data_IF_558579667346
#
_entry.id   IF_558579667346
#
_cell.length_a   1.000
_cell.length_b   1.000
_cell.length_c   1.000
_cell.angle_alpha   90.00
_cell.angle_beta   90.00
_cell.angle_gamma   90.00
#
_symmetry.space_group_name_H-M   'P 1'
#
loop_
_entity.id
_entity.type
_entity.pdbx_description
1 polymer ?
#
# COMPACT_ATOMS: atom_id res chain seq x y z
N UNK A 1 2.85 2.92 21.54
CA UNK A 1 2.37 2.77 20.80
C UNK A 1 2.65 2.44 19.32
N UNK A 2 2.73 1.12 18.49
CA UNK A 2 3.78 0.76 17.46
C UNK A 2 2.67 0.79 16.31
N UNK A 3 3.49 1.81 15.31
CA UNK A 3 2.18 2.26 14.37
C UNK A 3 2.72 1.30 12.63
N UNK A 4 2.16 0.85 11.79
CA UNK A 4 2.23 -0.13 10.91
C UNK A 4 1.86 1.13 9.52
N UNK A 5 2.36 1.57 8.50
CA UNK A 5 2.44 2.33 7.71
C UNK A 5 1.47 1.10 6.58
N UNK A 6 0.48 0.73 5.99
CA UNK A 6 -0.02 -0.04 5.08
C UNK A 6 0.08 0.52 3.84
N UNK A 7 0.84 -0.38 2.96
CA UNK A 7 0.78 -0.28 1.23
C UNK A 7 0.18 -1.69 0.35
N UNK A 8 -0.89 -1.48 0.21
CA UNK A 8 -1.55 -2.26 -1.06
C UNK A 8 -1.58 -1.68 -2.31
N UNK A 9 -0.50 -2.90 -2.88
CA UNK A 9 -0.05 -3.04 -4.23
C UNK A 9 -1.39 -3.58 -5.12
N UNK A 10 -1.41 -3.46 -6.31
CA UNK A 10 -2.47 -3.87 -7.30
C UNK A 10 -1.51 -3.83 -8.45
N UNK A 11 -1.64 -4.90 -9.53
CA UNK A 11 -1.03 -4.22 -10.90
C UNK A 11 0.60 -3.63 -11.27
N UNK A 12 1.49 -3.61 -9.99
CA UNK A 12 2.54 -2.89 -9.62
C UNK A 12 2.65 -1.53 -9.13
N UNK A 13 1.19 -1.34 -8.98
CA UNK A 13 0.81 0.34 -8.43
C UNK A 13 0.07 0.49 -6.93
N UNK A 14 0.41 1.47 -6.66
CA UNK A 14 -0.03 1.81 -5.09
C UNK A 14 -1.76 2.08 -5.07
N UNK A 15 -2.29 1.10 -4.54
CA UNK A 15 -3.69 1.49 -4.58
C UNK A 15 -4.64 1.37 -3.21
N UNK A 16 -5.42 2.39 -3.02
CA UNK A 16 -6.23 2.33 -1.93
C UNK A 16 -7.56 2.10 -2.01
N UNK A 17 -8.24 1.16 -1.20
CA UNK A 17 -9.62 0.62 -1.59
C UNK A 17 -10.68 1.48 -0.33
N UNK A 18 -11.34 2.32 -1.33
CA UNK A 18 -12.48 2.86 -0.31
C UNK A 18 -13.51 1.90 0.42
N UNK A 19 -13.05 1.38 1.70
CA UNK A 19 -14.21 0.49 2.27
C UNK A 19 -14.25 -0.97 1.76
N UNK A 20 -12.98 -1.36 1.45
CA UNK A 20 -13.20 -2.45 0.52
C UNK A 20 -14.14 -2.78 -0.48
N UNK A 21 -14.27 -1.66 -1.56
CA UNK A 21 -15.20 -2.10 -2.33
C UNK A 21 -14.06 -1.77 -3.63
N UNK A 22 -13.62 -3.29 -4.55
CA UNK A 22 -12.79 -2.83 -5.41
C UNK A 22 -12.98 -2.00 -6.62
N UNK A 23 -14.26 -1.95 -6.54
CA UNK A 23 -15.02 -1.07 -7.32
C UNK A 23 -14.66 0.67 -7.67
N UNK A 24 -13.90 1.35 -6.21
CA UNK A 24 -13.49 2.42 -6.34
C UNK A 24 -12.02 2.20 -5.55
N UNK A 25 -10.89 1.60 -6.77
CA UNK A 25 -9.72 1.55 -6.44
C UNK A 25 -9.06 3.10 -7.03
N UNK A 26 -8.57 4.12 -5.98
CA UNK A 26 -7.51 5.07 -6.03
C UNK A 26 -6.50 4.89 -6.17
N UNK A 27 -5.83 4.90 -7.27
CA UNK A 27 -4.14 4.86 -7.55
C UNK A 27 -3.54 5.83 -6.91
N UNK A 28 -3.42 6.26 -5.87
CA UNK A 28 -2.63 7.40 -4.89
C UNK A 28 -0.69 7.39 -5.55
N UNK A 29 -0.56 6.71 -5.52
CA UNK A 29 1.16 6.36 -5.81
C UNK A 29 1.54 5.03 -7.05
N UNK A 30 2.39 5.58 -8.26
CA UNK A 30 3.05 4.76 -9.62
C UNK A 30 3.82 4.25 -8.73
N UNK A 31 4.84 4.49 -8.00
CA UNK A 31 5.28 3.39 -7.64
C UNK A 31 5.65 3.09 -5.91
N UNK A 32 5.18 1.40 -5.65
CA UNK A 32 5.59 1.10 -4.40
C UNK A 32 6.74 1.51 -3.34
N UNK A 33 7.69 1.45 -4.15
CA UNK A 33 9.21 1.11 -3.35
C UNK A 33 9.44 2.71 -3.14
N UNK A 34 8.82 4.14 -3.62
CA UNK A 34 9.17 4.92 -3.56
C UNK A 34 8.00 5.52 -2.50
N UNK A 35 7.14 5.17 -1.84
CA UNK A 35 6.35 5.07 -0.81
C UNK A 35 6.65 4.62 0.45
N UNK A 36 7.49 3.09 0.22
CA UNK A 36 8.05 2.51 1.17
C UNK A 36 8.78 3.28 1.75
N UNK A 37 9.92 3.69 1.17
CA UNK A 37 11.37 4.77 1.35
C UNK A 37 11.03 6.29 1.89
N UNK A 38 9.35 6.80 1.92
CA UNK A 38 9.23 7.49 2.19
C UNK A 38 8.87 7.32 3.88
N UNK A 39 8.25 6.25 4.11
CA UNK A 39 7.39 5.83 5.32
C UNK A 39 9.21 5.46 6.08
N UNK A 40 10.10 4.83 5.72
CA UNK A 40 11.13 4.62 6.23
C UNK A 40 12.04 5.84 6.81
N UNK A 41 12.01 7.02 5.83
CA UNK A 41 12.33 8.34 5.76
C UNK A 41 11.79 9.19 7.29
N UNK A 42 10.56 8.75 6.92
CA UNK A 42 9.19 9.47 8.10
C UNK A 42 9.60 8.73 9.79
N UNK A 43 10.46 7.81 9.85
CA UNK A 43 10.30 7.02 10.66
C UNK A 43 10.17 5.79 11.42
N UNK A 44 9.11 5.07 10.34
CA UNK A 44 8.54 3.95 10.35
C UNK A 44 9.52 2.52 10.56
N UNK A 45 9.24 2.16 11.57
CA UNK A 45 10.28 0.80 11.30
C UNK A 45 9.98 -0.73 11.37
N UNK A 46 8.18 -0.48 10.89
CA UNK A 46 7.85 -1.58 9.96
C UNK A 46 6.83 -0.81 9.24
N UNK A 47 6.78 -1.73 7.58
CA UNK A 47 5.90 -1.37 7.06
C UNK A 47 5.06 -2.78 6.65
N UNK A 48 3.46 -2.85 6.27
CA UNK A 48 2.74 -3.35 5.91
C UNK A 48 2.48 -3.42 4.80
N UNK A 49 2.45 -4.61 4.28
CA UNK A 49 2.35 -4.56 2.54
C UNK A 49 1.62 -5.76 2.41
N UNK A 50 0.93 -5.70 1.01
CA UNK A 50 -0.28 -6.36 1.11
C UNK A 50 -0.32 -6.33 -0.73
N UNK A 51 0.28 -7.60 -1.12
CA UNK A 51 -0.60 -7.48 -2.42
C UNK A 51 -1.76 -8.21 -2.97
N UNK A 52 -2.51 -7.23 -3.72
CA UNK A 52 -3.77 -7.75 -3.86
C UNK A 52 -4.26 -8.56 -5.10
N UNK A 53 -2.93 -8.66 -6.00
CA UNK A 53 -2.97 -9.66 -7.25
C UNK A 53 -2.83 -11.04 -6.36
N UNK A 54 -1.90 -10.93 -5.77
CA UNK A 54 -1.86 -12.74 -5.40
C UNK A 54 -2.90 -12.76 -4.30
N UNK A 55 -3.79 -11.74 -3.55
CA UNK A 55 -4.52 -12.26 -2.63
C UNK A 55 -5.99 -12.58 -2.93
N UNK A 56 -6.25 -12.29 -4.34
CA UNK A 56 -7.60 -12.30 -5.08
C UNK A 56 -7.61 -13.35 -5.98
N UNK A 57 -6.55 -14.49 -6.08
CA UNK A 57 -6.43 -15.95 -6.37
C UNK A 57 -7.33 -17.02 -5.43
#
# INVERSE_FOLDING_TARGET
MQIYPAIDIKDGKCVRLKQGQFDQVTIYDEDPLKVAIQWVKAGASYLHLVDLDGALT
#
